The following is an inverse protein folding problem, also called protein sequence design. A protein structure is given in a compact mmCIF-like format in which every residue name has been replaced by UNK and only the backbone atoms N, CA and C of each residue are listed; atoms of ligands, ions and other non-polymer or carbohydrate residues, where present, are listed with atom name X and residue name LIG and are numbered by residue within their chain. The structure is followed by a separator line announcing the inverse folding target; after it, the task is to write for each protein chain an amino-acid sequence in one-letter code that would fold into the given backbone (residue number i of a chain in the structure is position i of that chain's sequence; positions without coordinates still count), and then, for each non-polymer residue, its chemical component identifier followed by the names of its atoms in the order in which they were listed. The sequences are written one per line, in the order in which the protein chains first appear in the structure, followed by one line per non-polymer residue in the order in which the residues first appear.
data_IF_392882829393
#
_entry.id   IF_392882829393
#
_cell.length_a   1.000
_cell.length_b   1.000
_cell.length_c   1.000
_cell.angle_alpha   90.00
_cell.angle_beta   90.00
_cell.angle_gamma   90.00
#
_symmetry.space_group_name_H-M   'P 1'
#
loop_
_entity.id
_entity.type
_entity.pdbx_description
1 polymer ?
#
# COMPACT_ATOMS: atom_id res chain seq x y z
N UNK A 1 1.63 -5.30 -18.38
CA UNK A 1 1.23 -4.02 -17.82
C UNK A 1 0.18 -3.38 -18.52
N UNK A 2 -0.71 -3.45 -19.42
CA UNK A 2 -1.57 -3.05 -19.95
C UNK A 2 -3.16 -3.54 -19.73
N UNK A 3 -2.79 -5.26 -19.34
CA UNK A 3 -3.66 -6.30 -19.43
C UNK A 3 -4.52 -5.70 -17.88
N UNK A 4 -3.15 -5.69 -16.84
CA UNK A 4 -3.84 -6.03 -15.31
C UNK A 4 -4.53 -4.51 -15.01
N UNK A 5 -4.01 -3.31 -15.18
CA UNK A 5 -4.48 -2.01 -15.36
C UNK A 5 -6.19 -2.19 -15.74
N UNK A 6 -6.06 -2.57 -16.85
CA UNK A 6 -7.59 -2.32 -17.33
C UNK A 6 -9.30 -3.28 -16.67
N UNK A 7 -8.24 -4.21 -16.54
CA UNK A 7 -9.22 -5.66 -15.77
C UNK A 7 -9.59 -4.86 -14.20
N UNK A 8 -8.60 -4.03 -13.96
CA UNK A 8 -9.10 -3.40 -12.12
C UNK A 8 -10.12 -1.94 -12.57
N UNK A 9 -9.49 -1.29 -13.71
CA UNK A 9 -10.65 -0.47 -14.42
C UNK A 9 -12.24 -0.42 -14.45
N UNK A 10 -12.33 -1.74 -15.00
CA UNK A 10 -13.96 -2.59 -15.46
C UNK A 10 -14.39 -2.91 -14.39
N UNK A 11 -13.07 -3.71 -12.66
CA UNK A 11 -14.31 -3.97 -11.64
C UNK A 11 -14.68 -2.88 -10.57
N UNK A 12 -14.08 -1.79 -10.95
CA UNK A 12 -13.81 -0.48 -10.22
C UNK A 12 -15.09 0.29 -11.11
N UNK A 13 -15.36 0.50 -12.17
CA UNK A 13 -16.27 0.85 -12.93
C UNK A 13 -17.99 -0.20 -12.40
N UNK A 14 -17.75 -1.57 -12.32
CA UNK A 14 -19.06 -2.26 -11.69
C UNK A 14 -19.44 -2.00 -10.59
N UNK A 15 -18.35 -2.03 -9.70
CA UNK A 15 -18.78 -1.29 -8.17
C UNK A 15 -19.50 0.12 -8.27
N UNK A 16 -19.29 0.75 -9.18
CA UNK A 16 -19.70 2.13 -9.13
C UNK A 16 -21.13 2.04 -9.76
N UNK A 17 -21.61 1.25 -10.79
CA UNK A 17 -22.79 0.91 -11.10
C UNK A 17 -23.63 0.14 -10.28
N UNK A 18 -23.30 -1.01 -9.48
CA UNK A 18 -23.79 -1.57 -8.62
C UNK A 18 -24.26 -0.72 -6.86
N UNK A 19 -23.67 0.82 -7.01
CA UNK A 19 -23.96 1.80 -5.88
C UNK A 19 -22.88 1.77 -4.67
N UNK A 20 -22.00 1.47 -5.01
CA UNK A 20 -20.97 1.30 -3.90
C UNK A 20 -20.50 2.95 -3.83
N UNK A 21 -20.32 3.38 -2.44
CA UNK A 21 -20.05 4.96 -2.55
C UNK A 21 -18.42 5.41 -2.41
N UNK A 22 -17.56 4.10 -2.21
CA UNK A 22 -16.58 3.96 -1.69
C UNK A 22 -15.60 3.07 -1.93
N UNK A 23 -14.52 2.62 -2.23
CA UNK A 23 -13.67 1.71 -3.17
C UNK A 23 -12.79 1.67 -2.99
N UNK A 24 -12.20 0.81 -1.90
CA UNK A 24 -10.70 0.76 -1.63
C UNK A 24 -9.77 0.01 -2.21
N UNK A 25 -8.61 0.25 -2.88
CA UNK A 25 -7.57 -0.18 -3.50
C UNK A 25 -6.34 -0.44 -2.63
N UNK A 26 -6.10 -1.99 -1.99
CA UNK A 26 -4.66 -2.52 -1.67
C UNK A 26 -4.14 -2.60 -2.76
N UNK A 27 -3.00 -1.89 -3.26
CA UNK A 27 -2.25 -2.28 -4.70
C UNK A 27 -0.77 -1.94 -3.96
N UNK A 28 0.11 -2.71 -3.36
CA UNK A 28 1.52 -2.81 -3.31
C UNK A 28 2.51 -1.81 -4.29
N UNK A 29 2.22 -2.42 -5.47
CA UNK A 29 3.05 -1.45 -6.40
C UNK A 29 2.30 0.18 -7.18
N UNK A 30 1.46 0.83 -6.60
CA UNK A 30 0.63 1.47 -7.04
C UNK A 30 1.30 2.58 -7.84
N UNK A 31 2.28 3.31 -7.03
CA UNK A 31 3.23 4.11 -8.18
C UNK A 31 4.61 3.57 -9.21
N UNK A 32 4.85 2.46 -9.27
CA UNK A 32 5.25 1.43 -9.92
C UNK A 32 4.30 0.93 -11.47
N UNK A 33 3.12 1.05 -11.07
CA UNK A 33 2.37 0.66 -11.84
C UNK A 33 1.37 2.10 -12.58
N UNK A 34 2.13 3.04 -12.14
CA UNK A 34 1.48 4.57 -12.50
C UNK A 34 0.14 4.71 -12.32
N UNK A 35 -1.03 3.32 -11.07
CA UNK A 35 -2.17 3.90 -11.07
C UNK A 35 -2.55 4.70 -10.00
N UNK A 36 -1.69 5.77 -9.32
CA UNK A 36 -1.17 6.52 -8.55
C UNK A 36 -2.31 8.39 -9.28
N UNK A 37 -2.19 7.99 -10.72
CA UNK A 37 -3.16 9.24 -11.47
C UNK A 37 -4.58 9.21 -11.50
N UNK A 38 -4.86 8.01 -11.12
CA UNK A 38 -6.19 7.62 -11.14
C UNK A 38 -6.91 7.14 -9.65
N UNK A 39 -6.21 6.97 -9.02
CA UNK A 39 -6.51 6.72 -7.83
C UNK A 39 -6.52 8.01 -6.49
N UNK A 40 -7.25 8.16 -6.09
CA UNK A 40 -7.22 9.42 -5.09
C UNK A 40 -8.22 9.09 -4.23
N UNK A 41 -8.47 9.83 -2.46
CA UNK A 41 -6.77 10.28 -2.14
C UNK A 41 -6.33 8.81 -2.08
N UNK A 42 -4.84 9.15 -2.16
CA UNK A 42 -3.83 7.58 -1.50
C UNK A 42 -3.64 8.05 -0.17
N UNK A 43 -3.42 6.33 0.72
CA UNK A 43 -3.40 6.53 1.76
C UNK A 43 -1.98 5.50 1.91
N UNK A 44 -1.19 6.12 2.81
CA UNK A 44 0.11 5.27 2.67
C UNK A 44 0.45 4.58 4.34
N UNK A 45 0.42 3.26 4.93
CA UNK A 45 0.46 3.17 6.08
C UNK A 45 2.67 2.78 6.02
N UNK A 46 2.93 3.94 6.43
CA UNK A 46 4.35 4.15 6.22
C UNK A 46 4.99 3.24 7.93
N UNK A 47 6.28 2.90 7.77
CA UNK A 47 6.49 2.63 9.24
C UNK A 47 8.28 3.02 9.04
N UNK A 48 9.18 2.77 9.84
CA UNK A 48 10.28 3.19 10.09
C UNK A 48 11.05 2.16 8.99
N UNK A 49 12.31 2.26 8.26
CA UNK A 49 12.56 0.96 7.39
C UNK A 49 13.36 -0.11 7.78
N UNK A 50 13.99 -0.06 9.17
CA UNK A 50 14.13 -0.80 10.08
C UNK A 50 13.63 -1.77 10.52
N UNK A 51 12.15 -1.88 10.33
CA UNK A 51 11.38 -2.82 11.12
C UNK A 51 10.62 -3.92 9.65
N UNK A 52 10.73 -3.18 8.29
CA UNK A 52 9.85 -4.37 7.60
C UNK A 52 10.76 -5.58 7.39
N UNK A 53 11.57 -5.39 7.48
CA UNK A 53 12.69 -6.69 7.20
C UNK A 53 11.94 -7.98 8.46
N UNK A 54 12.34 -7.30 9.92
CA UNK A 54 11.59 -8.02 10.86
C UNK A 54 10.35 -8.57 11.02
N UNK A 55 9.61 -7.34 10.83
CA UNK A 55 8.27 -7.86 10.31
C UNK A 55 7.82 -9.53 9.26
N UNK A 56 8.28 -9.09 8.14
CA UNK A 56 8.35 -9.82 7.17
C UNK A 56 9.06 -11.29 7.55
N UNK A 57 10.12 -11.19 8.29
CA UNK A 57 10.88 -12.25 8.31
C UNK A 57 9.93 -13.42 9.83
N UNK A 58 9.03 -12.38 10.35
CA UNK A 58 8.79 -12.72 11.49
C UNK A 58 6.84 -13.32 11.27
N UNK A 59 6.09 -12.98 10.19
CA UNK A 59 5.29 -12.91 10.23
C UNK A 59 4.96 -14.39 8.49
N UNK A 60 5.62 -13.91 7.51
CA UNK A 60 5.96 -14.56 6.91
C UNK A 60 7.15 -15.98 6.76
N UNK A 61 6.92 -17.58 6.13
CA UNK A 61 8.01 -18.42 6.56
C UNK A 61 9.17 -17.83 5.18
N UNK A 62 9.21 -16.55 5.09
CA UNK A 62 9.92 -15.60 3.74
C UNK A 62 11.38 -15.98 4.49
N UNK A 63 12.61 -16.23 3.66
CA UNK A 63 13.70 -15.87 3.88
C UNK A 63 14.02 -14.52 3.90
N UNK A 64 15.06 -14.61 4.58
CA UNK A 64 15.86 -12.71 4.81
C UNK A 64 16.10 -12.53 3.25
N UNK A 65 16.44 -13.16 2.45
CA UNK A 65 16.76 -12.73 1.03
C UNK A 65 15.46 -12.32 0.49
N UNK A 66 14.46 -13.12 0.42
CA UNK A 66 13.14 -12.93 -0.20
C UNK A 66 12.65 -11.67 0.31
N UNK A 67 12.08 -11.24 1.65
CA UNK A 67 11.91 -10.16 2.04
C UNK A 67 12.55 -9.05 2.12
N UNK A 68 14.32 -9.26 1.55
CA UNK A 68 14.69 -7.99 1.08
C UNK A 68 14.83 -7.79 -0.68
N UNK A 69 14.42 -8.88 -1.32
CA UNK A 69 13.92 -8.73 -2.40
C UNK A 69 12.95 -8.37 -2.87
N UNK A 70 11.96 -8.22 -2.07
CA UNK A 70 10.37 -7.76 -2.27
C UNK A 70 10.51 -6.25 -1.51
N UNK A 71 11.33 -5.87 -0.48
CA UNK A 71 11.48 -4.52 -0.30
C UNK A 71 12.10 -3.71 -1.13
N UNK A 72 13.19 -4.34 -1.74
CA UNK A 72 14.19 -3.48 -2.58
C UNK A 72 13.08 -3.39 -4.14
N UNK A 73 12.43 -4.37 -4.80
CA UNK A 73 11.68 -4.32 -6.16
C UNK A 73 11.00 -3.18 -5.60
N UNK A 74 10.43 -2.53 -4.55
CA UNK A 74 9.61 -1.19 -4.48
C UNK A 74 10.14 0.13 -4.43
N UNK A 75 9.87 0.94 -4.91
CA UNK A 75 10.13 2.71 -4.21
C UNK A 75 10.11 2.78 -2.90
N UNK A 76 10.97 3.02 -2.49
CA UNK A 76 11.31 3.16 -1.26
C UNK A 76 10.02 3.76 -0.18
N UNK A 77 9.58 3.73 1.03
CA UNK A 77 8.53 3.78 1.54
C UNK A 77 8.63 5.50 1.83
N UNK A 78 9.85 6.27 1.69
CA UNK A 78 10.05 7.33 2.13
C UNK A 78 9.70 8.28 1.06
N UNK A 79 9.97 7.40 -0.24
CA UNK A 79 9.73 8.25 -1.58
C UNK A 79 7.80 8.01 -1.29
N UNK A 80 7.48 7.01 -1.50
CA UNK A 80 6.09 7.31 -1.39
C UNK A 80 5.26 8.06 -0.74
N UNK A 81 6.10 7.93 0.79
CA UNK A 81 5.10 9.28 1.64
C UNK A 81 4.97 10.47 1.33
N UNK A 82 5.63 11.10 0.38
CA UNK A 82 6.07 12.73 -0.08
C UNK A 82 4.83 12.45 -1.23
N UNK A 83 4.30 11.09 -1.80
CA UNK A 83 3.74 11.36 -2.71
C UNK A 83 1.90 11.19 -2.40
N UNK A 84 1.97 10.76 -1.35
CA UNK A 84 0.86 10.41 -0.17
C UNK A 84 -0.14 12.00 0.29
N UNK A 85 -1.41 11.29 0.00
CA UNK A 85 -2.67 12.49 0.87
C UNK A 85 -2.72 11.93 2.11
N UNK A 86 -2.85 10.95 2.72
CA UNK A 86 -2.92 10.43 4.17
C UNK A 86 -1.23 9.69 4.62
N UNK A 87 -1.04 9.70 5.36
CA UNK A 87 0.53 9.21 5.79
C UNK A 87 -0.14 8.62 7.11
N UNK A 88 -0.15 7.53 7.46
CA UNK A 88 -0.75 6.35 8.25
C UNK A 88 0.53 5.68 8.84
N UNK A 89 1.15 6.53 10.33
CA UNK A 89 2.62 5.74 10.74
C UNK A 89 2.08 4.89 11.70
N UNK A 90 2.68 3.85 11.25
CA UNK A 90 2.42 2.44 12.10
C UNK A 90 3.95 1.98 12.75
N UNK A 91 4.83 2.92 12.75
CA UNK A 91 5.92 2.73 13.44
C UNK A 91 5.72 2.20 15.26
N UNK A 92 4.60 3.15 15.58
CA UNK A 92 4.24 2.47 17.22
C UNK A 92 3.80 1.35 17.36
N UNK A 93 2.53 1.31 18.61
CA UNK A 93 2.21 -0.16 19.03
C UNK A 93 0.58 0.62 18.63
N UNK A 94 0.47 -1.26 17.96
CA UNK A 94 -1.45 -0.91 17.67
C UNK A 94 -2.09 -0.38 18.47
N UNK A 95 -1.89 0.19 19.76
CA UNK A 95 -2.67 0.82 20.51
C UNK A 95 -2.78 2.36 19.96
N UNK A 96 -1.65 2.70 20.11
CA UNK A 96 -1.35 4.07 19.44
C UNK A 96 -2.01 4.44 17.85
N UNK A 97 -1.91 3.50 17.27
CA UNK A 97 -2.46 3.26 16.06
C UNK A 97 -4.18 3.59 16.32
N UNK A 98 -4.77 2.98 16.87
CA UNK A 98 -6.20 2.85 17.43
C UNK A 98 -6.76 3.91 17.58
N UNK A 99 -5.83 5.11 18.59
CA UNK A 99 -6.08 6.17 19.74
C UNK A 99 -6.31 7.22 18.16
N UNK A 100 -5.63 7.18 17.33
CA UNK A 100 -5.05 8.08 16.48
C UNK A 100 -6.12 8.36 15.24
N UNK A 101 -6.96 6.84 15.20
CA UNK A 101 -8.27 6.71 14.15
C UNK A 101 -9.53 6.45 14.21
N UNK A 102 -9.51 6.21 15.69
CA UNK A 102 -10.76 6.63 16.28
C UNK A 102 -12.15 7.18 16.11
#
# INVERSE_FOLDING_TARGET
MGEVCSGIVLEILKLWIEGYKAIVLDIPLLFEAKMDKWTKPIVIVWVDPTIPLRRLVGRDNSTEEDARNRINAQISLDSKRILAYIVIDNTRSLHDLQERFA
#
